data_IF_529997964408
#
_entry.id   IF_529997964408
#
_cell.length_a   1.000
_cell.length_b   1.000
_cell.length_c   1.000
_cell.angle_alpha   90.00
_cell.angle_beta   90.00
_cell.angle_gamma   90.00
#
_symmetry.space_group_name_H-M   'P 1'
#
loop_
_entity.id
_entity.type
_entity.pdbx_description
1 polymer ?
#
# COMPACT_ATOMS: atom_id res chain seq x y z
N UNK A 1 -2.49 13.39 8.63
CA UNK A 1 -2.94 12.76 7.39
C UNK A 1 -1.61 12.01 7.67
N UNK A 2 -1.68 10.20 6.95
CA UNK A 2 -0.48 9.85 7.26
C UNK A 2 -0.57 8.86 5.78
N UNK A 3 0.87 8.60 5.21
CA UNK A 3 0.90 7.64 4.21
C UNK A 3 1.33 6.23 4.58
N UNK A 4 0.67 5.09 3.71
CA UNK A 4 0.84 4.04 4.27
C UNK A 4 1.35 3.51 3.04
N UNK A 5 2.27 2.49 3.61
CA UNK A 5 2.82 1.15 2.24
C UNK A 5 2.32 -0.49 2.79
N UNK A 6 1.69 -1.02 2.35
CA UNK A 6 1.32 -2.63 2.05
C UNK A 6 2.15 -3.18 1.30
N UNK A 7 2.84 -3.81 1.97
CA UNK A 7 3.67 -5.20 1.07
C UNK A 7 2.92 -6.19 1.06
N UNK A 8 2.20 -6.55 -0.12
CA UNK A 8 1.27 -7.34 -0.49
C UNK A 8 1.18 -8.18 -1.46
N UNK A 9 1.43 -9.96 -1.69
CA UNK A 9 1.50 -10.06 -3.42
C UNK A 9 0.89 -9.54 -4.03
N UNK A 10 0.39 -9.79 -5.12
CA UNK A 10 -0.45 -8.52 -6.16
C UNK A 10 -1.84 -9.08 -6.51
N UNK A 11 -1.97 -10.70 -6.23
CA UNK A 11 -2.93 -11.22 -6.18
C UNK A 11 -4.15 -10.98 -5.13
N UNK A 12 -3.27 -10.60 -3.74
CA UNK A 12 -3.79 -10.47 -2.39
C UNK A 12 -4.29 -8.85 -2.80
N UNK A 13 -3.67 -7.83 -3.28
CA UNK A 13 -4.28 -6.74 -3.27
C UNK A 13 -5.14 -6.72 -4.36
N UNK A 14 -5.47 -7.05 -5.26
CA UNK A 14 -6.32 -7.39 -6.06
C UNK A 14 -7.79 -7.81 -5.50
N UNK A 15 -8.23 -8.87 -4.60
CA UNK A 15 -8.65 -9.23 -3.67
C UNK A 15 -8.74 -8.63 -2.89
N UNK A 16 -8.55 -7.63 -2.35
CA UNK A 16 -8.72 -6.86 -1.18
C UNK A 16 -9.54 -5.40 -1.75
N UNK A 17 -8.35 -5.04 -3.18
CA UNK A 17 -9.38 -4.02 -4.15
C UNK A 17 -11.02 -4.12 -4.74
N UNK A 18 -10.88 -5.04 -5.00
CA UNK A 18 -12.38 -5.85 -5.44
C UNK A 18 -13.35 -5.78 -4.31
N UNK A 19 -12.94 -5.64 -3.12
CA UNK A 19 -13.58 -5.66 -2.00
C UNK A 19 -13.91 -4.46 -1.31
N UNK A 20 -12.99 -3.30 -1.52
CA UNK A 20 -13.00 -2.17 -1.14
C UNK A 20 -12.31 -1.70 0.21
N UNK A 21 -11.20 -2.71 0.82
CA UNK A 21 -10.47 -3.45 1.83
C UNK A 21 -9.11 -3.33 1.59
N UNK A 22 -8.85 -2.44 2.86
CA UNK A 22 -7.16 -2.70 3.70
C UNK A 22 -7.23 -4.08 4.36
N UNK A 23 -6.53 -4.80 4.56
CA UNK A 23 -6.13 -5.91 5.21
C UNK A 23 -4.81 -6.26 5.37
N UNK A 24 -4.13 -5.85 6.54
CA UNK A 24 -2.40 -6.15 6.53
C UNK A 24 -2.36 -7.58 8.15
N UNK A 25 -0.80 -7.79 7.37
CA UNK A 25 -0.59 -8.95 7.97
C UNK A 25 -1.03 -10.26 8.69
N UNK A 26 -1.47 -10.65 7.50
CA UNK A 26 -3.37 -11.99 7.91
C UNK A 26 -3.94 -11.20 8.45
N UNK A 27 -4.57 -10.46 8.43
CA UNK A 27 -6.02 -9.76 9.34
C UNK A 27 -5.56 -9.28 10.64
N UNK A 28 -4.16 -9.14 10.81
CA UNK A 28 -4.12 -8.48 12.03
C UNK A 28 -4.72 -7.02 12.34
N UNK A 29 -5.00 -6.93 13.46
CA UNK A 29 -5.83 -5.95 14.22
C UNK A 29 -4.25 -4.34 14.21
N UNK A 30 -3.52 -4.78 14.41
CA UNK A 30 -2.19 -4.06 15.12
C UNK A 30 -2.14 -2.57 13.83
N UNK A 31 -1.83 -3.00 12.19
CA UNK A 31 -1.96 -2.37 11.35
C UNK A 31 -2.93 -1.32 11.18
N UNK A 32 -4.16 -2.01 11.20
CA UNK A 32 -5.32 -1.48 10.89
C UNK A 32 -5.78 -0.41 11.88
N UNK A 33 -5.67 -0.73 13.11
CA UNK A 33 -5.95 0.30 14.20
C UNK A 33 -5.33 1.61 14.11
N UNK A 34 -4.15 1.64 13.26
CA UNK A 34 -3.35 2.52 13.48
C UNK A 34 -3.74 4.00 12.15
N UNK A 35 -4.40 3.28 11.11
CA UNK A 35 -5.24 4.14 10.02
C UNK A 35 -6.14 4.69 10.17
N UNK A 36 -6.29 5.96 10.05
CA UNK A 36 -7.51 6.67 10.42
C UNK A 36 -8.35 7.13 8.99
N UNK A 37 -9.51 7.41 9.23
CA UNK A 37 -10.14 8.55 7.90
C UNK A 37 -9.42 9.36 7.09
N UNK A 38 -9.41 9.53 6.03
CA UNK A 38 -8.27 10.69 5.48
C UNK A 38 -6.95 10.11 5.21
N UNK A 39 -6.32 9.14 5.65
CA UNK A 39 -5.12 8.73 5.42
C UNK A 39 -5.06 8.13 4.28
N UNK A 40 -3.84 7.82 3.85
CA UNK A 40 -3.67 7.53 1.89
C UNK A 40 -3.05 6.00 2.09
N UNK A 41 -3.04 4.85 1.39
CA UNK A 41 -2.23 3.66 1.23
C UNK A 41 -1.86 3.24 0.03
N UNK A 42 -0.71 2.86 -0.42
CA UNK A 42 -0.16 2.14 -1.52
C UNK A 42 0.04 0.70 -1.42
N UNK A 43 0.01 0.30 -2.30
CA UNK A 43 0.63 -1.28 -2.09
C UNK A 43 1.69 -1.49 -3.09
N UNK A 44 2.98 -2.06 -2.40
CA UNK A 44 3.89 -2.39 -2.96
C UNK A 44 3.95 -4.14 -3.18
N UNK A 45 4.26 -4.82 -4.24
CA UNK A 45 3.67 -6.11 -4.14
C UNK A 45 5.15 -6.71 -5.07
N UNK A 46 5.89 -6.98 -4.10
CA UNK A 46 7.35 -7.94 -4.50
C UNK A 46 6.74 -9.39 -4.82
N UNK A 47 5.92 -9.73 -5.29
CA UNK A 47 5.82 -11.14 -6.23
C UNK A 47 4.60 -10.79 -6.69
N UNK A 48 3.89 -11.90 -7.66
CA UNK A 48 2.77 -11.25 -8.23
C UNK A 48 1.62 -12.24 -6.84
N UNK A 49 2.06 -13.27 -6.71
CA UNK A 49 1.37 -14.45 -5.91
C UNK A 49 1.96 -14.65 -4.70
N UNK A 50 1.62 -15.56 -3.68
CA UNK A 50 1.92 -16.54 -2.27
C UNK A 50 1.64 -17.63 -2.71
N UNK A 51 2.83 -18.75 -2.50
CA UNK A 51 4.17 -18.45 -1.95
C UNK A 51 5.02 -18.71 -3.20
N UNK A 52 4.27 -18.67 -4.43
CA UNK A 52 5.72 -19.31 -5.83
C UNK A 52 5.69 -18.22 -6.66
N UNK A 53 4.59 -16.88 -6.27
CA UNK A 53 4.72 -16.01 -7.97
C UNK A 53 6.19 -15.64 -7.96
N UNK A 54 6.14 -15.13 -9.19
CA UNK A 54 7.45 -14.60 -9.68
C UNK A 54 7.74 -13.27 -9.41
N UNK A 55 8.91 -12.75 -9.16
CA UNK A 55 9.41 -11.24 -8.46
C UNK A 55 8.58 -10.20 -9.76
N UNK A 56 7.85 -9.27 -8.82
CA UNK A 56 7.16 -8.06 -9.22
C UNK A 56 7.43 -6.71 -9.28
N UNK A 57 8.14 -6.66 -7.99
CA UNK A 57 8.35 -5.38 -7.51
C UNK A 57 8.10 -3.90 -8.02
N UNK A 58 6.59 -4.00 -8.09
CA UNK A 58 5.77 -2.90 -8.19
C UNK A 58 4.63 -2.11 -7.20
N UNK A 59 4.58 -1.04 -7.23
CA UNK A 59 3.48 -0.28 -6.48
C UNK A 59 1.66 -0.61 -7.67
N UNK A 60 1.10 -0.98 -7.16
CA UNK A 60 0.40 -2.37 -7.62
C UNK A 60 -1.65 -1.48 -7.60
N UNK A 61 -1.91 -0.73 -6.01
CA UNK A 61 -2.83 -0.34 -6.06
C UNK A 61 -2.57 1.29 -5.03
N UNK A 62 -3.11 2.21 -4.93
CA UNK A 62 -3.21 3.05 -4.43
C UNK A 62 -4.65 3.53 -3.71
N UNK A 63 -5.14 4.39 -2.60
CA UNK A 63 -6.45 5.05 -2.19
C UNK A 63 -6.63 5.39 -1.02
N UNK A 64 -7.42 5.64 -0.52
CA UNK A 64 -7.98 6.83 0.65
C UNK A 64 -8.76 6.06 1.57
N UNK A 65 -8.19 5.81 3.16
CA UNK A 65 -8.67 5.20 3.76
C UNK A 65 -10.02 5.99 4.39
N UNK A 66 -11.15 5.16 3.85
CA UNK A 66 -12.50 5.96 4.21
C UNK A 66 -12.53 6.43 5.50
N UNK A 67 -13.36 7.06 6.19
CA UNK A 67 -13.56 7.56 7.45
C UNK A 67 -14.50 5.83 7.96
N UNK A 68 -14.62 5.96 9.08
CA UNK A 68 -15.18 4.66 10.17
C UNK A 68 -13.77 3.92 10.87
N UNK A 69 -14.14 3.18 11.63
CA UNK A 69 -13.49 2.15 12.59
C UNK A 69 -13.72 1.09 11.87
N UNK A 70 -12.14 0.22 12.23
CA UNK A 70 -11.64 -1.43 11.68
C UNK A 70 -13.10 -2.00 11.96
N UNK A 71 -13.05 -3.03 11.51
CA UNK A 71 -13.88 -4.00 11.51
C UNK A 71 -13.50 -5.51 11.39
N UNK A 72 -14.45 -6.65 11.79
CA UNK A 72 -13.76 -7.51 11.85
C UNK A 72 -14.74 -8.56 10.90
N UNK A 73 -14.65 -9.27 9.99
CA UNK A 73 -14.98 -10.39 9.62
C UNK A 73 -14.23 -11.29 9.27
N UNK A 74 -14.93 -13.02 9.24
CA UNK A 74 -14.15 -14.50 8.87
C UNK A 74 -12.78 -14.26 10.10
N UNK A 75 -13.13 -13.73 11.27
CA UNK A 75 -11.49 -13.26 12.04
C UNK A 75 -10.63 -12.24 11.18
N UNK A 76 -10.45 -11.75 10.50
CA UNK A 76 -9.65 -10.84 9.79
C UNK A 76 -10.13 -9.28 9.75
N UNK A 77 -9.08 -8.38 10.53
CA UNK A 77 -9.92 -6.66 10.82
C UNK A 77 -8.75 -6.42 8.84
N UNK A 78 -10.09 -5.62 8.99
CA UNK A 78 -10.43 -4.96 7.25
C UNK A 78 -10.22 -2.94 8.32
N UNK A 79 -9.95 -2.51 7.51
CA UNK A 79 -10.60 -1.34 6.82
C UNK A 79 -10.99 -0.83 5.23
N UNK A 80 -11.69 0.34 5.33
CA UNK A 80 -12.62 0.87 4.05
C UNK A 80 -11.87 1.33 3.52
N UNK A 81 -11.38 0.86 1.95
CA UNK A 81 -10.30 1.60 1.17
C UNK A 81 -10.88 2.14 0.11
N UNK A 82 -11.43 3.63 -0.33
CA UNK A 82 -11.69 4.13 -1.77
C UNK A 82 -10.38 4.62 -2.29
N UNK A 83 -10.13 2.99 -2.97
CA UNK A 83 -9.21 2.92 -4.59
C UNK A 83 -9.46 3.63 -5.64
N UNK A 84 -7.88 4.30 -6.10
CA UNK A 84 -7.94 4.70 -7.30
C UNK A 84 -8.14 3.79 -8.75
N UNK A 85 -9.22 3.40 -9.42
CA UNK A 85 -9.32 2.65 -10.72
C UNK A 85 -8.42 3.06 -11.75
N UNK A 86 -8.43 2.33 -12.76
CA UNK A 86 -7.11 3.04 -13.63
C UNK A 86 -5.73 3.46 -13.68
N UNK A 87 -5.24 2.90 -12.22
CA UNK A 87 -3.53 3.39 -12.09
C UNK A 87 -2.84 2.13 -12.77
N UNK A 88 -1.60 3.05 -13.29
CA UNK A 88 -0.90 2.51 -13.93
C UNK A 88 0.09 1.67 -12.74
N UNK A 89 0.45 0.48 -12.75
CA UNK A 89 1.21 -0.56 -11.67
C UNK A 89 2.75 -0.08 -12.24
N UNK A 90 3.46 0.60 -11.29
CA UNK A 90 4.77 1.43 -11.10
C UNK A 90 5.67 0.40 -10.91
N UNK A 91 6.80 -0.29 -11.22
CA UNK A 91 7.76 -0.45 -11.19
C UNK A 91 8.82 0.03 -9.92
N UNK A 92 8.74 -0.49 -9.42
CA UNK A 92 10.26 0.92 -7.97
C UNK A 92 11.53 1.33 -8.42
N UNK A 93 11.83 0.42 -9.33
CA UNK A 93 13.17 1.31 -10.32
C UNK A 93 12.91 2.16 -10.75
N UNK A 94 11.76 2.79 -11.32
CA UNK A 94 11.74 3.96 -12.06
C UNK A 94 11.67 4.96 -11.10
N UNK A 95 11.45 4.58 -9.64
CA UNK A 95 11.58 5.93 -9.18
C UNK A 95 12.78 5.66 -8.10
N UNK A 96 13.86 5.04 -8.67
CA UNK A 96 15.58 4.88 -7.92
C UNK A 96 16.03 5.66 -7.56
N UNK A 97 16.72 6.31 -6.14
CA UNK A 97 17.16 7.20 -6.23
C UNK A 97 16.28 8.58 -6.16
N UNK A 98 15.49 8.33 -6.21
CA UNK A 98 14.10 9.97 -5.31
C UNK A 98 13.54 9.48 -4.48
N UNK A 99 13.28 7.95 -4.10
CA UNK A 99 12.43 8.31 -2.62
C UNK A 99 13.65 7.39 -1.23
N UNK A 100 13.02 8.24 -0.48
CA UNK A 100 13.73 8.52 0.91
C UNK A 100 13.64 6.86 1.16
N UNK A 101 12.79 6.10 1.25
CA UNK A 101 12.39 4.92 1.45
C UNK A 101 14.12 4.21 1.11
N UNK A 102 14.04 4.03 -0.46
CA UNK A 102 15.52 3.10 -0.79
C UNK A 102 16.73 4.12 -0.67
N UNK A 103 16.98 5.17 0.00
CA UNK A 103 18.21 5.73 0.49
C UNK A 103 19.05 5.20 1.32
N UNK A 104 18.23 4.20 2.28
CA UNK A 104 19.19 3.43 3.10
C UNK A 104 19.33 2.04 2.01
N UNK A 105 20.84 1.37 2.31
CA UNK A 105 20.99 0.17 1.99
C UNK A 105 20.86 -1.09 2.12
N UNK A 106 20.07 -0.98 3.29
CA UNK A 106 19.12 -2.06 3.86
C UNK A 106 17.55 -2.10 4.28
N UNK A 107 17.24 -1.30 3.06
CA UNK A 107 15.55 -1.08 3.13
C UNK A 107 15.12 -2.33 2.62
N UNK A 108 15.10 -3.01 2.07
CA UNK A 108 15.06 -4.19 1.66
C UNK A 108 14.30 -5.20 3.25
N UNK A 109 14.91 -4.75 4.28
CA UNK A 109 14.60 -5.28 5.57
C UNK A 109 13.19 -4.79 6.22
N UNK A 110 12.84 -3.33 5.82
CA UNK A 110 11.94 -2.52 6.29
C UNK A 110 10.46 -3.59 5.79
N UNK A 111 10.91 -4.02 4.44
CA UNK A 111 9.99 -4.78 3.85
C UNK A 111 8.91 -5.84 4.87
N UNK A 112 9.67 -6.61 5.36
CA UNK A 112 9.27 -7.60 6.38
C UNK A 112 8.45 -7.57 7.48
N UNK A 113 8.33 -5.90 7.71
CA UNK A 113 7.15 -5.84 8.43
C UNK A 113 5.75 -5.55 8.03
N UNK A 114 5.50 -5.65 6.33
CA UNK A 114 4.48 -5.76 5.86
C UNK A 114 3.44 -4.81 5.65
N UNK A 115 3.76 -3.66 6.56
CA UNK A 115 3.05 -2.45 6.97
C UNK A 115 4.13 -1.50 7.33
N UNK A 116 4.27 -0.02 6.30
CA UNK A 116 5.24 0.78 6.55
C UNK A 116 4.50 2.29 6.80
N UNK A 117 5.02 3.35 7.36
CA UNK A 117 4.22 4.52 7.30
C UNK A 117 5.64 4.97 6.20
N UNK A 118 5.02 5.93 5.09
CA UNK A 118 5.65 6.76 4.28
C UNK A 118 5.85 8.17 4.16
N UNK A 119 6.64 8.91 4.05
CA UNK A 119 7.00 10.06 4.28
C UNK A 119 5.97 10.61 2.70
N UNK A 120 5.41 11.85 3.06
CA UNK A 120 4.57 12.69 2.00
C UNK A 120 5.29 12.57 0.69
N UNK A 121 6.60 13.28 0.65
CA UNK A 121 7.53 12.75 -0.86
C UNK A 121 7.37 11.68 -1.44
N UNK A 122 7.53 10.98 -0.78
CA UNK A 122 7.84 9.44 -1.52
C UNK A 122 6.44 9.03 -1.78
N UNK A 123 5.33 9.26 -1.03
CA UNK A 123 4.28 8.91 -1.73
C UNK A 123 3.80 9.83 -2.71
N UNK A 124 3.76 11.12 -2.88
CA UNK A 124 3.81 12.08 -4.03
C UNK A 124 4.37 11.62 -5.11
N UNK A 125 5.40 11.27 -4.81
CA UNK A 125 6.45 10.19 -6.44
C UNK A 125 5.73 9.40 -6.85
N UNK A 126 5.47 8.28 -5.81
CA UNK A 126 4.74 6.69 -5.77
C UNK A 126 3.34 7.44 -6.61
N UNK A 127 2.32 8.47 -5.67
CA UNK A 127 1.09 8.63 -6.88
C UNK A 127 1.17 9.10 -7.89
N UNK A 128 2.24 10.20 -8.25
CA UNK A 128 2.52 11.00 -9.99
C UNK A 128 3.10 9.74 -10.59
N UNK A 129 3.78 8.65 -10.16
CA UNK A 129 4.38 7.88 -11.17
C UNK A 129 3.28 6.55 -11.73
N UNK A 130 2.28 6.77 -10.84
CA UNK A 130 0.80 5.26 -10.76
C UNK A 130 -0.24 6.40 -11.32
N UNK A 131 -0.06 7.82 -11.83
CA UNK A 131 -1.25 8.38 -12.57
C UNK A 131 -2.13 8.82 -11.40
N UNK A 132 -2.11 8.73 -10.08
CA UNK A 132 -2.98 9.19 -9.33
C UNK A 132 -2.91 10.40 -8.13
N UNK A 133 -2.21 11.37 -8.60
CA UNK A 133 -2.02 12.87 -8.68
C UNK A 133 -2.97 13.42 -7.23
N UNK A 134 -4.42 13.49 -8.06
CA UNK A 134 -5.59 13.36 -7.08
C UNK A 134 -5.59 12.94 -5.43
N UNK A 135 -4.66 12.23 -5.44
CA UNK A 135 -4.38 11.63 -3.69
C UNK A 135 -3.30 12.41 -2.80
N UNK A 136 -2.77 13.45 -3.86
CA UNK A 136 -1.56 14.27 -3.19
C UNK A 136 -1.96 15.46 -2.35
N UNK A 137 -1.73 15.79 -0.88
CA UNK A 137 -2.05 17.08 -0.18
C UNK A 137 -1.83 18.32 -1.32
N UNK A 138 -2.90 18.96 -0.76
CA UNK A 138 -2.39 20.54 -1.91
C UNK A 138 -1.84 21.38 -0.94
#
# INVERSE_FOLDING_TARGET
MKFWMGVVQREHVHRGVALGIAQTNHGAMTGVRRMTGGDRIVYYSPKTAYPDGDPLKQFTAIGTIADGEPWQTDGMWRRRVDYIEGVRPTPIAELSGELELTSSPNWGYALRRGLLELSEHDFALIATAMDARELIPA
#
